data_IF_062825885390
#
_entry.id   IF_062825885390
#
_cell.length_a   1.000
_cell.length_b   1.000
_cell.length_c   1.000
_cell.angle_alpha   90.00
_cell.angle_beta   90.00
_cell.angle_gamma   90.00
#
_symmetry.space_group_name_H-M   'P 1'
#
loop_
_entity.id
_entity.type
_entity.pdbx_description
1 polymer ?
#
# COMPACT_ATOMS: atom_id res chain seq x y z
N UNK A 1 -6.85 7.87 2.90
CA UNK A 1 -6.98 7.99 1.79
C UNK A 1 -7.26 9.32 0.92
N UNK A 2 -6.83 9.12 -0.83
CA UNK A 2 -6.87 10.15 -1.44
C UNK A 2 -8.11 10.53 -1.76
N UNK A 3 -8.79 11.30 -1.91
CA UNK A 3 -10.05 12.25 -2.08
C UNK A 3 -10.26 12.36 -3.66
N UNK A 4 -8.84 13.59 -3.89
CA UNK A 4 -8.87 14.70 -5.24
C UNK A 4 -7.21 14.53 -5.60
N UNK A 5 -7.03 15.04 -6.47
CA UNK A 5 -5.71 15.28 -6.70
C UNK A 5 -5.70 16.69 -7.94
N UNK A 6 -4.83 17.50 -7.61
CA UNK A 6 -4.75 18.96 -8.57
C UNK A 6 -3.27 18.86 -9.45
N UNK A 7 -3.94 19.31 -10.83
CA UNK A 7 -3.07 19.41 -12.20
C UNK A 7 -3.02 21.11 -11.88
N UNK A 8 -2.02 21.15 -11.90
CA UNK A 8 -1.35 22.89 -12.12
C UNK A 8 0.13 22.65 -12.90
N UNK A 9 0.28 24.11 -13.31
CA UNK A 9 1.59 23.85 -14.53
C UNK A 9 2.60 24.29 -13.03
N UNK A 10 2.48 24.52 -11.97
CA UNK A 10 3.75 24.65 -10.80
C UNK A 10 2.82 23.73 -9.42
N UNK A 11 3.85 23.49 -9.25
CA UNK A 11 3.82 22.30 -7.66
C UNK A 11 3.25 23.46 -7.05
N UNK A 12 3.90 24.17 -6.60
CA UNK A 12 3.41 24.97 -4.87
C UNK A 12 2.01 25.37 -5.03
N UNK A 13 2.22 25.85 -6.58
CA UNK A 13 0.15 26.05 -7.23
C UNK A 13 -0.97 24.90 -7.05
N UNK A 14 -0.14 23.82 -7.60
CA UNK A 14 -0.89 22.38 -6.98
C UNK A 14 -1.15 22.35 -5.39
N UNK A 15 -0.15 22.42 -4.58
CA UNK A 15 -0.48 22.59 -3.36
C UNK A 15 -1.13 23.38 -2.26
N UNK A 16 -1.23 24.84 -2.69
CA UNK A 16 -1.88 26.10 -2.40
C UNK A 16 -3.26 25.42 -2.73
N UNK A 17 -3.86 25.47 -3.68
CA UNK A 17 -4.71 25.09 -4.58
C UNK A 17 -5.68 23.20 -4.14
N UNK A 18 -4.92 22.48 -3.46
CA UNK A 18 -5.20 20.87 -2.99
C UNK A 18 -5.55 21.59 -1.25
N UNK A 19 -4.58 22.83 -1.18
CA UNK A 19 -5.05 22.90 0.68
C UNK A 19 -6.25 23.33 0.94
N UNK A 20 -6.94 24.33 -0.58
CA UNK A 20 -7.71 25.37 -0.23
C UNK A 20 -9.57 24.08 -0.24
N UNK A 21 -9.41 23.04 -0.90
CA UNK A 21 -10.31 22.14 -1.10
C UNK A 21 -10.95 21.97 0.16
N UNK A 22 -12.15 22.39 0.34
CA UNK A 22 -13.34 22.28 1.19
C UNK A 22 -14.14 20.70 1.26
N UNK A 23 -14.14 20.14 2.17
CA UNK A 23 -14.77 18.69 2.38
C UNK A 23 -15.18 18.36 3.47
N UNK A 24 -16.66 18.24 3.14
CA UNK A 24 -17.81 17.94 3.89
C UNK A 24 -17.63 16.22 4.00
N UNK A 25 -17.67 16.46 5.35
CA UNK A 25 -17.43 14.18 6.09
C UNK A 25 -18.64 14.42 7.60
N UNK A 26 -19.13 13.16 6.64
CA UNK A 26 -20.00 12.34 8.32
C UNK A 26 -18.85 11.77 8.74
N UNK A 27 -18.53 11.62 10.28
CA UNK A 27 -18.07 10.76 11.20
C UNK A 27 -18.68 9.57 11.03
N UNK A 28 -17.61 8.28 11.16
CA UNK A 28 -18.30 7.22 11.81
C UNK A 28 -17.15 6.30 12.22
N UNK A 29 -18.04 5.45 13.29
CA UNK A 29 -17.02 4.80 14.04
C UNK A 29 -16.09 3.75 13.40
N UNK A 30 -14.62 4.49 13.84
CA UNK A 30 -13.47 4.05 13.57
C UNK A 30 -13.09 2.24 14.28
N UNK A 31 -12.39 1.67 13.37
CA UNK A 31 -11.77 -0.15 14.06
C UNK A 31 -10.38 0.51 13.88
N UNK A 32 -9.25 1.06 14.86
CA UNK A 32 -7.70 1.55 14.80
C UNK A 32 -7.09 0.35 15.56
N UNK A 33 -7.65 -0.63 16.45
CA UNK A 33 -6.68 -1.75 16.96
C UNK A 33 -6.94 -2.88 16.53
N UNK A 34 -6.03 -3.76 16.41
CA UNK A 34 -6.05 -5.31 16.28
C UNK A 34 -7.03 -5.89 17.21
N UNK A 35 -6.96 -5.58 18.49
CA UNK A 35 -7.53 -6.09 19.60
C UNK A 35 -9.42 -6.06 19.60
N UNK A 36 -9.38 -4.47 19.05
CA UNK A 36 -11.29 -4.41 19.21
C UNK A 36 -11.36 -5.06 17.74
N UNK A 37 -10.47 -4.74 16.52
CA UNK A 37 -11.01 -5.91 15.01
C UNK A 37 -11.09 -7.27 15.29
N UNK A 38 -10.28 -8.02 16.47
CA UNK A 38 -10.06 -9.45 16.65
C UNK A 38 -11.73 -9.81 17.49
N UNK A 39 -11.57 -8.77 18.12
CA UNK A 39 -13.31 -8.71 19.06
C UNK A 39 -14.47 -9.11 18.37
N UNK A 40 -14.67 -7.78 17.21
CA UNK A 40 -15.56 -7.22 16.34
C UNK A 40 -15.26 -8.59 15.25
N UNK A 41 -14.88 -9.76 14.81
CA UNK A 41 -14.55 -10.51 14.06
C UNK A 41 -14.52 -10.06 12.76
N UNK A 42 -13.83 -8.45 12.09
CA UNK A 42 -13.29 -8.03 11.60
C UNK A 42 -12.23 -7.98 10.93
N UNK A 43 -12.02 -8.81 10.00
CA UNK A 43 -11.02 -10.03 9.07
C UNK A 43 -11.05 -9.63 7.76
N UNK A 44 -9.56 -8.92 7.62
CA UNK A 44 -9.45 -8.89 5.85
C UNK A 44 -9.54 -10.05 5.08
N UNK A 45 -9.29 -11.32 5.78
CA UNK A 45 -9.03 -12.35 4.98
C UNK A 45 -9.09 -14.34 6.00
N UNK A 46 -9.40 -14.76 5.66
CA UNK A 46 -9.89 -16.32 6.69
C UNK A 46 -8.03 -16.67 7.38
N UNK A 47 -8.94 -17.22 8.74
CA UNK A 47 -7.57 -17.43 9.49
C UNK A 47 -6.87 -18.62 8.81
N UNK A 48 -5.57 -18.76 8.77
CA UNK A 48 -4.28 -19.42 8.36
C UNK A 48 -3.94 -20.51 9.79
N UNK A 49 -3.89 -21.78 9.79
CA UNK A 49 -3.62 -22.55 10.75
C UNK A 49 -2.66 -23.45 10.28
N UNK A 50 -1.37 -23.86 11.15
CA UNK A 50 0.02 -24.33 11.24
C UNK A 50 -0.12 -25.17 12.40
N UNK A 51 -0.39 -26.42 12.26
CA UNK A 51 -0.54 -27.30 13.31
C UNK A 51 0.79 -28.82 12.55
N UNK A 52 1.63 -29.07 13.75
CA UNK A 52 2.02 -30.27 13.95
C UNK A 52 2.35 -30.99 15.15
N UNK A 53 1.64 -32.25 15.34
CA UNK A 53 1.53 -32.59 16.48
C UNK A 53 -0.15 -32.76 17.43
N UNK A 54 0.43 -33.31 18.64
CA UNK A 54 -0.82 -32.74 19.53
C UNK A 54 -0.25 -32.03 20.64
N UNK A 55 -0.32 -30.39 20.55
CA UNK A 55 0.18 -29.42 21.27
C UNK A 55 -0.60 -29.69 22.75
N UNK A 56 -2.00 -30.04 23.19
CA UNK A 56 -2.86 -30.11 23.99
C UNK A 56 -2.19 -31.00 25.14
N UNK A 57 -1.72 -32.18 24.41
CA UNK A 57 -1.10 -33.01 25.18
C UNK A 57 0.10 -32.71 25.79
N UNK A 58 0.86 -32.17 24.83
CA UNK A 58 2.71 -32.12 25.43
C UNK A 58 2.08 -30.38 26.53
N UNK A 59 1.38 -29.59 26.77
CA UNK A 59 1.54 -28.68 27.33
C UNK A 59 0.61 -29.33 28.46
N UNK A 60 -0.27 -30.38 28.73
CA UNK A 60 -0.73 -31.13 29.92
C UNK A 60 0.23 -31.91 30.13
N UNK A 61 1.24 -32.43 30.15
CA UNK A 61 2.40 -32.97 30.26
C UNK A 61 3.46 -32.47 31.22
N UNK A 62 3.58 -30.88 30.67
CA UNK A 62 4.90 -30.09 30.82
C UNK A 62 5.07 -29.82 32.63
N UNK A 63 6.12 -29.77 33.28
CA UNK A 63 6.84 -29.38 34.06
C UNK A 63 6.54 -27.85 34.50
N UNK A 64 6.61 -27.11 33.50
CA UNK A 64 6.47 -25.83 33.61
C UNK A 64 5.53 -25.31 32.49
N UNK A 65 4.60 -24.26 32.95
CA UNK A 65 3.78 -23.60 31.86
C UNK A 65 4.06 -22.33 32.18
N UNK A 66 4.28 -21.16 31.10
CA UNK A 66 3.86 -20.02 30.78
C UNK A 66 3.21 -19.23 29.80
N UNK A 67 2.44 -18.14 30.08
CA UNK A 67 1.53 -17.43 29.17
C UNK A 67 1.78 -15.90 29.17
N UNK A 68 1.77 -15.49 28.26
CA UNK A 68 1.98 -13.94 28.02
C UNK A 68 1.86 -13.31 26.70
N UNK A 69 1.40 -12.03 26.65
CA UNK A 69 1.16 -11.27 25.40
C UNK A 69 2.44 -10.35 24.97
N UNK A 70 3.03 -10.17 23.83
CA UNK A 70 3.58 -9.59 23.26
C UNK A 70 3.46 -8.20 22.14
N UNK A 71 3.63 -7.14 22.49
CA UNK A 71 2.87 -6.26 21.14
C UNK A 71 4.21 -5.75 20.91
N UNK A 72 4.03 -5.49 18.73
CA UNK A 72 5.08 -5.16 18.10
C UNK A 72 4.56 -4.04 17.61
N UNK A 73 5.09 -2.78 17.27
CA UNK A 73 4.67 -1.37 16.65
C UNK A 73 4.86 -1.48 15.30
N UNK A 74 4.10 -0.94 14.61
CA UNK A 74 4.99 -0.82 12.92
C UNK A 74 6.23 -0.04 12.74
N UNK A 75 6.58 -0.74 11.70
CA UNK A 75 7.83 0.19 10.85
C UNK A 75 7.50 1.38 9.48
N UNK A 76 8.28 2.60 9.64
CA UNK A 76 8.17 2.92 8.33
C UNK A 76 9.29 2.62 7.47
N UNK A 77 9.15 2.61 6.24
CA UNK A 77 10.32 2.08 5.35
C UNK A 77 11.30 3.12 5.37
N UNK A 78 11.23 4.43 5.48
CA UNK A 78 11.73 5.39 5.43
C UNK A 78 13.11 5.73 4.21
N UNK A 79 12.26 4.93 3.08
CA UNK A 79 13.68 4.92 1.74
C UNK A 79 13.65 6.63 1.31
N UNK A 80 14.65 7.33 0.83
CA UNK A 80 15.06 8.12 1.21
C UNK A 80 14.56 9.01 0.01
N UNK A 81 14.50 8.41 -1.32
CA UNK A 81 13.58 8.70 -2.37
C UNK A 81 12.25 8.36 -1.92
N UNK A 82 11.37 9.28 -2.57
CA UNK A 82 9.98 8.95 -2.01
C UNK A 82 9.16 8.41 -3.05
N UNK A 83 8.34 8.14 -2.67
CA UNK A 83 7.10 7.62 -3.92
C UNK A 83 7.05 8.86 -4.85
N UNK A 84 7.64 8.87 -6.37
CA UNK A 84 7.49 9.41 -7.44
C UNK A 84 7.35 8.89 -8.70
N UNK A 85 6.43 9.78 -9.78
CA UNK A 85 6.23 9.49 -10.88
C UNK A 85 6.48 10.07 -11.91
N UNK A 86 6.51 9.98 -13.16
CA UNK A 86 6.45 11.15 -14.14
C UNK A 86 6.09 10.39 -15.70
N UNK A 87 5.04 10.72 -16.24
CA UNK A 87 4.39 10.35 -17.19
C UNK A 87 4.56 11.31 -18.44
N UNK A 88 4.57 10.66 -19.62
CA UNK A 88 4.64 11.31 -21.32
C UNK A 88 3.47 10.10 -21.97
N UNK A 89 2.57 11.31 -22.29
CA UNK A 89 1.71 10.46 -23.58
C UNK A 89 2.57 10.58 -24.21
N UNK A 90 2.42 9.17 -25.62
CA UNK A 90 2.64 8.84 -26.92
C UNK A 90 1.80 9.30 -27.73
N UNK A 91 1.90 9.54 -28.84
CA UNK A 91 0.88 10.43 -29.88
C UNK A 91 0.38 9.21 -30.10
N UNK A 92 0.44 8.14 -30.28
CA UNK A 92 -0.60 6.80 -30.41
C UNK A 92 -1.56 6.11 -29.07
N UNK A 93 -1.75 6.93 -28.08
CA UNK A 93 -2.51 7.23 -27.22
C UNK A 93 -2.10 6.27 -25.92
N UNK A 94 -0.90 6.28 -26.12
CA UNK A 94 -0.27 5.28 -24.86
C UNK A 94 0.17 6.15 -24.07
N UNK A 95 1.36 5.69 -22.93
CA UNK A 95 1.76 6.20 -21.94
C UNK A 95 3.64 5.54 -21.61
N UNK A 96 4.47 6.42 -21.61
CA UNK A 96 5.44 6.35 -20.77
C UNK A 96 5.72 6.71 -19.13
N UNK A 97 5.73 5.98 -18.61
CA UNK A 97 5.90 5.58 -17.43
C UNK A 97 7.21 5.80 -16.33
N UNK A 98 7.60 6.72 -15.93
CA UNK A 98 9.27 6.74 -15.18
C UNK A 98 8.63 6.72 -13.52
N UNK A 99 8.91 5.95 -13.23
CA UNK A 99 8.46 5.62 -11.69
C UNK A 99 9.40 4.85 -10.97
N UNK A 100 9.14 5.31 -9.41
CA UNK A 100 10.70 4.75 -8.45
C UNK A 100 9.28 3.57 -8.00
N UNK A 101 9.83 2.31 -8.41
CA UNK A 101 8.95 1.42 -8.19
C UNK A 101 10.01 -0.31 -8.22
N UNK A 102 9.27 -1.14 -7.26
CA UNK A 102 9.43 -2.41 -7.48
C UNK A 102 9.02 -3.52 -7.91
N UNK A 103 7.49 -3.01 -8.86
CA UNK A 103 6.99 -3.98 -9.56
C UNK A 103 6.78 -3.43 -11.01
N UNK A 104 7.57 -3.04 -11.80
CA UNK A 104 7.25 -2.23 -12.87
C UNK A 104 5.88 -2.61 -13.29
N UNK A 105 5.93 -3.98 -13.81
CA UNK A 105 4.48 -5.11 -14.15
C UNK A 105 3.20 -4.79 -13.52
N UNK A 106 3.25 -4.32 -12.25
CA UNK A 106 1.73 -4.23 -11.72
C UNK A 106 1.26 -2.63 -12.00
N UNK A 107 2.72 -1.67 -12.03
CA UNK A 107 2.06 -0.23 -12.75
C UNK A 107 1.45 -0.80 -13.83
N UNK A 108 2.74 -1.56 -14.70
CA UNK A 108 1.82 -1.07 -16.30
C UNK A 108 0.31 -2.03 -16.58
N UNK A 109 0.38 -2.69 -15.82
CA UNK A 109 -1.35 -3.20 -15.56
C UNK A 109 -2.03 -2.22 -15.32
N UNK A 110 -2.06 -1.48 -14.05
CA UNK A 110 -2.50 -0.61 -13.46
C UNK A 110 -3.20 0.64 -14.16
N UNK A 111 -2.28 1.60 -14.71
CA UNK A 111 -1.92 2.45 -15.76
C UNK A 111 -2.86 2.06 -16.81
N UNK A 112 -2.61 1.00 -17.60
CA UNK A 112 -3.37 0.26 -18.78
C UNK A 112 -5.10 0.34 -18.29
N UNK A 113 -5.27 -0.34 -17.19
CA UNK A 113 -6.41 -0.30 -16.61
C UNK A 113 -7.61 0.96 -16.31
N UNK A 114 -6.65 1.66 -15.62
CA UNK A 114 -7.33 2.80 -15.40
C UNK A 114 -7.54 3.97 -16.96
N UNK A 115 -5.92 3.59 -17.81
CA UNK A 115 -6.36 4.43 -18.64
C UNK A 115 -7.64 3.71 -19.76
N UNK A 116 -7.89 2.72 -19.28
CA UNK A 116 -8.60 1.95 -20.64
C UNK A 116 -7.71 1.68 -22.05
N UNK A 117 -6.77 1.44 -22.04
CA UNK A 117 -6.18 0.91 -23.00
C UNK A 117 -4.79 -0.85 -23.03
N UNK A 118 -4.89 -1.11 -23.73
CA UNK A 118 -4.33 -2.54 -23.63
C UNK A 118 -2.63 -2.53 -23.00
N UNK A 119 -2.21 -3.21 -22.27
CA UNK A 119 -0.85 -2.90 -21.64
C UNK A 119 0.60 -3.20 -22.69
N UNK A 120 0.02 -3.28 -24.02
CA UNK A 120 1.59 -2.96 -24.63
C UNK A 120 1.57 -1.38 -25.19
N UNK A 121 0.46 -0.87 -24.78
CA UNK A 121 0.35 0.64 -24.99
C UNK A 121 1.64 1.56 -24.07
N UNK A 122 1.36 0.84 -22.66
CA UNK A 122 2.25 1.44 -21.26
C UNK A 122 3.42 1.00 -21.49
N UNK A 123 4.58 1.89 -21.47
CA UNK A 123 5.72 1.67 -21.53
C UNK A 123 6.32 2.00 -19.93
N UNK A 124 7.00 1.25 -18.79
CA UNK A 124 7.50 1.43 -17.66
C UNK A 124 8.52 1.06 -17.25
N UNK A 125 10.00 2.48 -17.43
CA UNK A 125 10.90 2.63 -17.29
C UNK A 125 11.45 3.03 -15.96
N UNK A 126 11.95 1.83 -15.31
CA UNK A 126 12.18 2.01 -13.86
C UNK A 126 13.71 1.99 -14.26
N UNK A 127 14.48 2.60 -13.92
CA UNK A 127 16.01 2.83 -13.81
C UNK A 127 16.82 2.50 -12.82
N UNK A 128 16.43 3.26 -11.48
CA UNK A 128 17.24 2.86 -10.11
C UNK A 128 16.19 3.67 -9.15
N UNK A 129 16.22 2.99 -7.67
CA UNK A 129 15.60 3.53 -6.77
C UNK A 129 16.28 3.96 -5.62
N UNK A 130 16.02 5.39 -4.66
CA UNK A 130 16.51 5.80 -3.94
C UNK A 130 16.34 4.70 -2.59
N UNK A 131 15.86 3.43 -2.46
CA UNK A 131 15.37 2.62 -1.35
C UNK A 131 13.96 2.24 -1.69
N UNK A 132 13.31 1.09 -1.07
CA UNK A 132 12.64 1.04 -1.27
C UNK A 132 11.69 -0.17 -0.18
N UNK A 133 12.67 -1.18 0.20
CA UNK A 133 12.18 -2.20 1.40
C UNK A 133 10.80 -2.89 1.48
N UNK A 134 10.35 -2.93 0.35
CA UNK A 134 8.57 -3.56 -0.22
C UNK A 134 8.00 -2.69 0.24
N UNK A 135 8.18 -1.01 0.44
CA UNK A 135 7.46 -0.03 0.69
C UNK A 135 6.73 0.62 -0.95
N UNK A 136 7.65 -0.08 -2.18
CA UNK A 136 7.18 -0.01 -3.23
C UNK A 136 7.17 -0.87 -4.03
N UNK A 137 6.82 -2.19 -3.52
CA UNK A 137 6.55 -3.29 -4.38
C UNK A 137 4.62 -3.26 -4.79
N UNK A 138 3.68 -2.68 -3.96
CA UNK A 138 2.06 -2.51 -4.52
C UNK A 138 1.91 -1.01 -4.61
N UNK A 139 2.57 0.02 -3.57
CA UNK A 139 2.22 1.34 -2.86
C UNK A 139 2.74 2.26 -3.79
N UNK A 140 3.57 1.64 -4.98
CA UNK A 140 4.18 3.00 -5.95
C UNK A 140 3.13 2.72 -7.08
N UNK A 141 2.16 2.03 -7.30
CA UNK A 141 0.82 1.94 -8.30
C UNK A 141 -0.20 2.65 -7.84
#
# INVERSE_FOLDING_TARGET
>A
QPVLAVAARDLDVARQAAMAAIIEYEDLEPVLDVVQALRQKHFVLDSHTHKRGDSAMALQGATHRLQGNLHIGGQEHFYLETQISSVMPTEDGGMIVYCSTQNPTEIQKLVAEVLNVPMNRIVVDMRRMGGGFGGKETQAA
#
